data_IF_353058495460
#
_entry.id   IF_353058495460
#
_cell.length_a   1.000
_cell.length_b   1.000
_cell.length_c   1.000
_cell.angle_alpha   90.00
_cell.angle_beta   90.00
_cell.angle_gamma   90.00
#
_symmetry.space_group_name_H-M   'P 1'
#
loop_
_entity.id
_entity.type
_entity.pdbx_description
1 polymer ?
#
# COMPACT_ATOMS: atom_id res chain seq x y z
N UNK A 1 -16.56 2.70 -27.40
CA UNK A 1 -15.32 1.80 -27.59
C UNK A 1 -15.42 1.22 -25.84
N UNK A 2 -14.99 0.31 -25.71
CA UNK A 2 -14.89 -0.56 -24.46
C UNK A 2 -13.62 0.26 -23.37
N UNK A 3 -14.29 0.79 -22.49
CA UNK A 3 -13.52 1.65 -21.51
C UNK A 3 -12.56 0.46 -21.36
N UNK A 4 -10.98 0.76 -20.87
CA UNK A 4 -10.15 0.08 -20.00
C UNK A 4 -10.43 -0.14 -18.65
N UNK A 5 -9.93 -1.06 -18.22
CA UNK A 5 -9.96 -1.71 -16.63
C UNK A 5 -8.92 -1.25 -16.18
N UNK A 6 -9.40 -0.66 -14.47
CA UNK A 6 -8.26 0.34 -13.65
C UNK A 6 -7.99 -0.82 -12.19
N UNK A 7 -6.65 -0.98 -12.03
CA UNK A 7 -6.17 -1.81 -11.14
C UNK A 7 -5.63 -1.02 -10.47
N UNK A 8 -5.86 -1.74 -9.28
CA UNK A 8 -5.27 -0.76 -7.81
C UNK A 8 -3.93 -1.93 -7.80
N UNK A 9 -2.51 -1.55 -7.59
CA UNK A 9 -1.64 -1.49 -7.14
C UNK A 9 -1.28 -2.33 -6.28
N UNK A 10 -0.82 -3.00 -5.17
CA UNK A 10 -0.60 -2.81 -3.84
C UNK A 10 0.98 -3.73 -3.90
N UNK A 11 1.77 -2.53 -3.26
CA UNK A 11 2.94 -2.83 -3.18
C UNK A 11 3.35 -3.96 -2.13
N UNK A 12 4.83 -4.95 -2.21
CA UNK A 12 5.07 -5.61 -0.95
C UNK A 12 5.71 -4.99 0.39
N UNK A 13 5.81 -5.87 0.89
CA UNK A 13 6.90 -5.08 2.47
C UNK A 13 8.00 -4.86 1.77
N UNK A 14 8.15 -3.63 2.31
CA UNK A 14 9.27 -2.69 2.22
C UNK A 14 10.18 -2.33 0.72
N UNK A 15 8.95 -2.48 0.22
CA UNK A 15 8.66 -1.81 -1.18
C UNK A 15 8.07 -0.17 -1.23
N UNK A 16 7.76 0.69 -2.37
CA UNK A 16 7.04 1.62 -2.57
C UNK A 16 6.53 1.49 -4.04
N UNK A 17 5.58 2.52 -4.66
CA UNK A 17 4.86 2.68 -5.76
C UNK A 17 5.79 2.77 -7.10
N UNK A 18 7.27 3.21 -6.74
CA UNK A 18 7.92 3.58 -7.75
C UNK A 18 8.59 2.34 -8.21
N UNK A 19 9.20 1.22 -7.13
CA UNK A 19 10.12 0.42 -7.39
C UNK A 19 8.85 -0.92 -7.85
N UNK A 20 7.77 -0.98 -7.08
CA UNK A 20 6.91 -1.94 -7.64
C UNK A 20 6.46 -1.49 -9.28
N UNK A 21 5.84 -0.49 -9.53
CA UNK A 21 5.71 0.01 -10.90
C UNK A 21 7.18 -0.73 -11.87
N UNK A 22 8.33 -0.48 -11.58
CA UNK A 22 9.55 -0.37 -12.19
C UNK A 22 9.58 -2.70 -12.36
N UNK A 23 9.26 -2.72 -11.10
CA UNK A 23 9.16 -4.61 -11.53
C UNK A 23 8.18 -5.27 -12.12
N UNK A 24 6.93 -4.22 -12.39
CA UNK A 24 5.53 -4.97 -12.86
C UNK A 24 5.92 -4.29 -14.48
N UNK A 25 6.84 -4.02 -14.83
CA UNK A 25 6.96 -3.34 -16.32
C UNK A 25 6.47 -4.23 -17.62
N UNK A 26 6.69 -5.58 -17.48
CA UNK A 26 6.54 -6.33 -18.56
C UNK A 26 5.24 -6.25 -18.60
N UNK A 27 4.03 -6.94 -17.05
CA UNK A 27 2.88 -6.96 -16.57
C UNK A 27 2.06 -5.54 -17.61
N UNK A 28 2.57 -4.58 -17.24
CA UNK A 28 2.06 -2.90 -17.73
C UNK A 28 2.24 -3.01 -18.83
N UNK A 29 3.35 -3.33 -20.02
CA UNK A 29 3.20 -3.31 -21.69
C UNK A 29 2.29 -4.19 -21.73
N UNK A 30 2.92 -5.69 -21.24
CA UNK A 30 1.05 -6.27 -21.92
C UNK A 30 -0.13 -6.32 -22.25
N UNK A 31 -0.64 -5.44 -20.46
CA UNK A 31 -1.64 -5.26 -20.10
C UNK A 31 -2.00 -3.62 -20.84
N UNK A 32 -1.75 -3.10 -21.44
CA UNK A 32 -1.46 -1.29 -21.71
C UNK A 32 -2.66 -1.31 -22.52
N UNK A 33 -3.24 -2.23 -23.25
CA UNK A 33 -4.67 -1.52 -23.98
C UNK A 33 -5.59 -2.43 -23.55
N UNK A 34 -5.63 -3.15 -22.56
CA UNK A 34 -6.80 -3.85 -21.53
C UNK A 34 -6.70 -2.77 -20.39
N UNK A 35 -5.73 -2.19 -19.91
CA UNK A 35 -5.67 -1.97 -18.39
C UNK A 35 -4.96 -1.07 -17.83
N UNK A 36 -5.30 0.15 -17.06
CA UNK A 36 -4.65 0.98 -16.42
C UNK A 36 -4.03 0.63 -15.35
N UNK A 37 -2.75 0.47 -14.44
CA UNK A 37 -2.66 0.10 -13.10
C UNK A 37 -2.22 1.88 -12.50
N UNK A 38 -2.56 1.61 -11.43
CA UNK A 38 -2.70 2.53 -10.28
C UNK A 38 -2.08 2.17 -8.97
N UNK A 39 -0.77 3.01 -8.89
CA UNK A 39 -0.09 2.59 -7.94
C UNK A 39 0.08 3.48 -6.26
N UNK A 40 -0.68 2.94 -5.47
CA UNK A 40 -0.20 3.88 -4.36
C UNK A 40 0.41 3.37 -3.09
N UNK A 41 1.10 4.37 -2.86
CA UNK A 41 1.67 4.05 -1.40
C UNK A 41 1.07 3.37 0.06
N UNK A 42 1.72 2.49 0.58
CA UNK A 42 1.24 2.48 2.13
C UNK A 42 1.73 2.97 3.18
N UNK A 43 1.23 3.46 3.82
CA UNK A 43 1.03 4.48 5.14
C UNK A 43 2.05 3.96 5.96
N UNK A 44 2.87 3.38 6.40
CA UNK A 44 3.90 2.85 7.34
C UNK A 44 5.16 2.96 6.87
N UNK A 45 6.04 4.22 7.11
CA UNK A 45 7.49 3.31 6.94
C UNK A 45 8.30 2.31 7.54
N UNK A 46 9.09 1.55 7.15
CA UNK A 46 9.72 0.72 7.37
C UNK A 46 11.56 0.93 7.91
N UNK A 47 11.60 0.67 9.41
CA UNK A 47 12.76 1.13 9.81
C UNK A 47 13.76 -0.58 8.94
N UNK A 48 13.89 -0.60 8.52
CA UNK A 48 15.30 -2.69 8.58
C UNK A 48 16.17 -2.21 9.96
N UNK A 49 16.00 -3.14 10.78
CA UNK A 49 17.32 -3.10 11.74
C UNK A 49 18.27 -3.97 10.62
N UNK A 50 19.62 -3.23 10.06
CA UNK A 50 20.75 -3.70 9.03
C UNK A 50 21.79 -4.02 10.29
N UNK A 51 21.60 -3.30 11.15
CA UNK A 51 22.67 -3.39 12.17
C UNK A 51 22.68 -4.13 13.45
N UNK A 52 23.52 -5.28 14.02
CA UNK A 52 23.82 -5.95 14.96
C UNK A 52 24.18 -5.02 15.94
N UNK A 53 24.40 -3.47 16.09
CA UNK A 53 24.56 -3.08 17.09
C UNK A 53 24.31 -1.87 16.97
N UNK A 54 24.06 -0.98 17.90
CA UNK A 54 23.46 0.39 17.96
C UNK A 54 23.99 1.51 17.60
N UNK A 55 25.15 1.16 17.19
CA UNK A 55 26.35 2.24 16.77
C UNK A 55 26.44 1.96 15.21
N UNK A 56 26.38 0.15 14.79
CA UNK A 56 26.20 0.32 13.23
C UNK A 56 25.21 0.72 12.83
N UNK A 57 23.72 0.70 13.19
CA UNK A 57 22.71 1.38 12.88
C UNK A 57 22.96 3.35 13.15
N UNK A 58 23.18 3.87 13.45
CA UNK A 58 23.46 5.28 14.03
C UNK A 58 24.22 5.50 12.55
N UNK A 59 25.38 4.53 12.29
CA UNK A 59 26.17 5.03 11.09
C UNK A 59 25.81 4.60 9.63
N UNK A 60 24.93 3.66 10.07
CA UNK A 60 24.31 3.58 8.87
C UNK A 60 23.40 4.68 8.46
N UNK A 61 22.22 5.30 9.44
CA UNK A 61 21.18 5.94 9.50
C UNK A 61 22.01 7.19 9.26
N UNK A 62 23.21 7.48 9.06
CA UNK A 62 23.86 8.78 8.76
C UNK A 62 24.31 8.66 7.47
N UNK A 63 24.60 7.52 7.14
CA UNK A 63 25.25 7.09 5.70
C UNK A 63 24.10 7.22 4.33
N UNK A 64 22.75 6.89 5.31
CA UNK A 64 21.46 7.10 4.45
C UNK A 64 20.65 8.41 4.59
N UNK A 65 21.03 8.79 2.79
CA UNK A 65 20.53 9.88 2.89
C UNK A 65 18.68 9.78 2.90
N UNK A 66 18.30 10.99 3.18
CA UNK A 66 16.80 10.88 4.27
C UNK A 66 15.69 10.35 3.06
N UNK A 67 15.00 9.51 3.34
CA UNK A 67 14.69 8.33 2.66
C UNK A 67 13.33 9.46 2.04
N UNK A 68 13.68 9.41 0.99
CA UNK A 68 12.16 10.53 -0.26
C UNK A 68 11.26 9.40 -0.84
N UNK A 69 10.45 10.15 -1.45
CA UNK A 69 9.64 9.07 -1.82
C UNK A 69 9.48 7.86 -2.85
N UNK A 70 10.86 8.01 -3.39
CA UNK A 70 11.33 6.84 -4.59
C UNK A 70 12.23 5.78 -3.29
N UNK A 71 12.89 6.05 -2.27
CA UNK A 71 13.71 4.83 -1.48
C UNK A 71 13.05 4.51 0.05
N UNK A 72 11.77 5.14 0.39
CA UNK A 72 10.75 5.17 0.91
C UNK A 72 10.82 3.68 1.04
N UNK A 73 11.01 2.91 2.01
CA UNK A 73 10.49 1.81 2.69
C UNK A 73 9.26 1.69 3.36
N UNK A 74 8.37 1.01 2.85
CA UNK A 74 6.96 1.32 2.83
C UNK A 74 6.31 -0.36 3.10
N UNK A 75 5.49 -0.46 4.33
CA UNK A 75 4.16 -1.23 4.29
C UNK A 75 3.04 -1.44 4.66
N UNK A 76 1.95 -2.19 4.59
CA UNK A 76 0.82 -1.96 4.89
C UNK A 76 0.18 -2.30 6.72
N UNK A 77 1.45 -2.76 7.41
CA UNK A 77 0.54 -2.88 8.58
C UNK A 77 1.97 -2.88 9.27
N UNK A 78 1.83 -2.23 10.53
CA UNK A 78 3.08 -2.53 11.30
C UNK A 78 2.87 -4.03 11.88
N UNK A 79 4.40 -4.47 12.28
CA UNK A 79 4.66 -5.62 12.71
C UNK A 79 5.21 -5.14 14.67
N UNK A 80 5.19 -5.26 15.50
CA UNK A 80 5.23 -4.83 15.99
C UNK A 80 5.62 -6.54 17.61
N UNK A 81 6.78 -6.27 18.00
CA UNK A 81 6.89 -7.97 18.37
C UNK A 81 7.41 -7.06 19.70
N UNK A 82 6.71 -7.60 20.64
CA UNK A 82 6.43 -7.02 22.17
C UNK A 82 6.94 -8.21 23.45
N UNK A 83 6.83 -8.47 24.67
CA UNK A 83 7.05 -9.19 25.27
C UNK A 83 5.81 -10.27 25.46
N UNK A 84 4.88 -9.50 25.20
CA UNK A 84 3.61 -10.01 24.64
C UNK A 84 3.38 -11.15 23.59
N UNK A 85 4.08 -10.94 22.67
CA UNK A 85 4.12 -11.48 21.25
C UNK A 85 4.23 -10.46 20.09
N UNK A 86 3.82 -11.28 18.96
CA UNK A 86 3.99 -10.64 17.27
C UNK A 86 2.74 -10.01 17.41
N UNK A 87 2.10 -8.31 17.48
CA UNK A 87 0.99 -7.85 17.28
C UNK A 87 1.01 -7.25 15.55
N UNK A 88 0.14 -7.27 15.04
CA UNK A 88 0.10 -6.63 13.41
C UNK A 88 -1.22 -5.66 14.26
N UNK A 89 -0.30 -4.46 13.73
CA UNK A 89 -1.43 -3.09 13.93
C UNK A 89 -1.19 -2.18 12.54
N UNK A 90 -2.80 -1.51 12.76
CA UNK A 90 -2.58 -0.19 11.51
C UNK A 90 -3.09 -1.01 10.27
N UNK A 91 -3.55 -1.80 10.20
CA UNK A 91 -4.45 -3.02 9.39
C UNK A 91 -5.71 -1.49 8.94
N UNK A 92 -6.44 -1.38 10.18
CA UNK A 92 -7.86 -0.33 9.38
C UNK A 92 -7.46 0.38 8.86
N UNK A 93 -6.87 1.34 9.36
CA UNK A 93 -5.80 2.44 8.87
C UNK A 93 -5.53 2.22 7.51
N UNK A 94 -5.27 1.58 6.87
CA UNK A 94 -4.16 0.80 5.80
C UNK A 94 -5.97 0.81 4.47
N UNK A 95 -6.80 -0.23 5.70
CA UNK A 95 -8.38 -0.22 4.55
C UNK A 95 -8.91 1.19 4.16
N UNK A 96 -9.18 2.01 5.31
CA UNK A 96 -9.22 3.33 5.06
C UNK A 96 -8.56 4.12 3.69
N UNK A 97 -7.58 3.86 3.50
CA UNK A 97 -6.47 4.33 2.89
C UNK A 97 -6.62 3.67 1.36
N UNK A 98 -6.99 2.09 1.28
CA UNK A 98 -7.28 1.64 0.40
C UNK A 98 -8.56 2.26 -0.26
N UNK A 99 -9.58 2.28 0.58
CA UNK A 99 -11.43 2.39 0.50
C UNK A 99 -11.22 3.89 -0.59
N UNK A 100 -10.51 4.87 0.14
CA UNK A 100 -10.67 6.31 -0.59
C UNK A 100 -10.14 5.87 -1.57
N UNK A 101 -8.52 5.11 -2.14
CA UNK A 101 -8.00 5.06 -3.29
C UNK A 101 -9.14 4.71 -4.61
N UNK A 102 -10.20 3.45 -3.78
CA UNK A 102 -10.65 2.85 -4.61
C UNK A 102 -12.09 3.86 -5.28
N UNK A 103 -12.63 4.25 -4.39
CA UNK A 103 -13.81 5.51 -4.33
C UNK A 103 -13.00 6.86 -5.14
N UNK A 104 -11.83 7.42 -4.81
CA UNK A 104 -11.57 8.47 -6.24
C UNK A 104 -11.16 7.83 -7.85
N UNK A 105 -10.54 6.60 -7.57
CA UNK A 105 -10.13 5.70 -8.75
C UNK A 105 -11.19 5.16 -9.43
N UNK A 106 -11.97 4.50 -9.07
CA UNK A 106 -13.26 4.21 -9.72
C UNK A 106 -14.21 5.29 -9.49
N UNK A 107 -14.58 6.00 -10.63
CA UNK A 107 -15.92 6.59 -11.34
C UNK A 107 -16.91 5.27 -11.13
N UNK A 108 -17.81 5.60 -10.01
CA UNK A 108 -18.65 4.46 -9.14
C UNK A 108 -19.35 3.60 -10.46
N UNK A 109 -18.40 2.67 -11.00
CA UNK A 109 -19.32 1.80 -11.98
C UNK A 109 -20.17 0.93 -10.90
N UNK A 110 -21.07 1.40 -10.36
CA UNK A 110 -22.85 0.70 -10.42
C UNK A 110 -22.87 -0.13 -9.46
N UNK A 111 -21.79 -1.64 -9.51
CA UNK A 111 -22.18 -2.64 -9.13
C UNK A 111 -21.26 -3.53 -7.85
N UNK A 112 -20.37 -3.52 -7.48
CA UNK A 112 -19.93 -3.87 -5.79
C UNK A 112 -20.53 -2.58 -5.12
N UNK A 113 -20.81 -3.04 -3.72
CA UNK A 113 -21.15 -2.01 -2.69
C UNK A 113 -21.92 -1.25 -2.79
N UNK A 114 -24.13 -2.05 -2.75
CA UNK A 114 -24.57 -0.80 -1.87
C UNK A 114 -24.77 -1.05 -0.55
N UNK A 115 -24.27 0.01 0.37
CA UNK A 115 -24.77 -0.15 1.34
C UNK A 115 -25.93 -0.74 2.04
N UNK A 116 -25.68 -2.35 2.58
CA UNK A 116 -27.00 -2.85 3.44
C UNK A 116 -27.72 -1.50 3.81
N UNK A 117 -28.99 -1.54 3.60
CA UNK A 117 -29.66 -0.40 4.22
C UNK A 117 -30.45 -1.08 5.46
N UNK A 118 -29.40 -0.86 6.81
CA UNK A 118 -30.72 -1.36 8.03
C UNK A 118 -31.55 -0.50 7.90
N UNK A 119 -32.65 -1.16 7.42
CA UNK A 119 -33.80 -0.54 7.64
C UNK A 119 -34.91 -0.98 8.45
N UNK A 120 -35.06 -0.46 9.64
CA UNK A 120 -35.42 -0.77 10.97
C UNK A 120 -37.03 0.15 10.87
N UNK A 121 -37.56 -0.85 10.07
CA UNK A 121 -39.11 -0.82 9.86
C UNK A 121 -39.58 -1.72 10.17
N UNK A 122 -39.52 -2.64 11.20
CA UNK A 122 -40.57 -3.24 11.70
C UNK A 122 -41.04 -2.92 13.38
N UNK A 123 -41.50 -2.42 13.54
CA UNK A 123 -42.88 -2.53 14.93
C UNK A 123 -43.65 -1.09 14.97
#
# INVERSE_FOLDING_TARGET
MATKLRILCLHGYTQNPTIFRARTGALRKATKNLAEMVFIPGPYPVVLPTADTVEERERLQSLQTEPNEETAQLSWFRVTDDASGRRLTGLQSTLDVIRTALVEQVEYNGFWLRPISTNPRLS
#
